data_IF_538565250257
#
_entry.id   IF_538565250257
#
_cell.length_a   1.000
_cell.length_b   1.000
_cell.length_c   1.000
_cell.angle_alpha   90.00
_cell.angle_beta   90.00
_cell.angle_gamma   90.00
#
_symmetry.space_group_name_H-M   'P 1'
#
loop_
_entity.id
_entity.type
_entity.pdbx_description
1 polymer ?
#
# COMPACT_ATOMS: atom_id res chain seq x y z
N UNK A 1 -1.85 -14.97 -17.75
CA UNK A 1 -1.50 -15.34 -16.81
C UNK A 1 -1.67 -15.50 -15.58
N UNK A 2 -2.17 -17.05 -15.26
CA UNK A 2 -2.85 -17.37 -13.98
C UNK A 2 -1.87 -16.62 -12.84
N UNK A 3 -2.08 -16.33 -11.83
CA UNK A 3 -2.07 -15.71 -10.64
C UNK A 3 -2.24 -16.68 -9.67
N UNK A 4 -1.34 -18.21 -9.81
CA UNK A 4 -1.61 -19.15 -8.87
C UNK A 4 -3.16 -19.72 -9.43
N UNK A 5 -3.85 -19.65 -8.10
CA UNK A 5 -5.73 -20.77 -8.36
C UNK A 5 -6.37 -19.41 -8.84
N UNK A 6 -5.74 -18.16 -9.30
CA UNK A 6 -6.61 -17.12 -9.67
C UNK A 6 -6.40 -16.70 -11.12
N UNK A 7 -7.65 -16.14 -11.83
CA UNK A 7 -6.98 -16.23 -13.40
C UNK A 7 -7.13 -14.35 -13.29
N UNK A 8 -6.97 -13.24 -11.95
CA UNK A 8 -7.46 -12.17 -12.23
C UNK A 8 -6.52 -11.32 -11.00
N UNK A 9 -6.15 -9.97 -11.13
CA UNK A 9 -6.00 -9.44 -9.86
C UNK A 9 -6.01 -7.89 -9.90
N UNK A 10 -6.91 -7.27 -9.05
CA UNK A 10 -7.05 -5.81 -9.23
C UNK A 10 -5.40 -5.14 -8.99
N UNK A 11 -5.11 -3.73 -9.46
CA UNK A 11 -3.68 -3.42 -9.35
C UNK A 11 -3.95 -1.64 -9.49
N UNK A 12 -3.44 -1.01 -8.86
CA UNK A 12 -3.02 0.44 -9.46
C UNK A 12 -2.18 0.68 -8.05
N UNK A 13 -1.81 1.99 -8.26
CA UNK A 13 -0.97 3.39 -7.33
C UNK A 13 -1.66 4.39 -6.09
N UNK A 14 -1.56 4.58 -5.51
CA UNK A 14 -1.74 5.38 -4.68
C UNK A 14 -0.35 6.62 -4.11
N UNK A 15 -0.61 7.41 -4.32
CA UNK A 15 0.42 8.84 -4.29
C UNK A 15 0.05 9.88 -3.23
N UNK A 16 0.77 10.29 -1.52
CA UNK A 16 0.92 11.04 -1.36
C UNK A 16 0.43 12.43 -1.78
N UNK A 17 -0.01 13.18 -1.88
CA UNK A 17 -0.17 14.47 -2.16
C UNK A 17 1.02 15.20 -1.71
N UNK A 18 0.98 15.49 -0.35
CA UNK A 18 1.61 15.92 0.49
C UNK A 18 2.24 15.16 2.15
N UNK A 19 3.66 15.10 2.23
CA UNK A 19 4.15 14.21 2.62
C UNK A 19 3.84 15.14 3.98
N UNK A 20 3.24 14.02 5.63
CA UNK A 20 3.13 14.10 7.06
C UNK A 20 1.44 13.71 6.63
N UNK A 21 1.15 13.83 5.64
CA UNK A 21 -0.54 13.97 5.28
C UNK A 21 -0.88 12.54 4.99
N UNK A 22 -1.30 11.30 6.02
CA UNK A 22 -1.39 10.04 5.42
C UNK A 22 -2.94 9.88 4.42
N UNK A 23 -2.31 9.18 3.25
CA UNK A 23 -4.18 8.96 2.97
C UNK A 23 -4.59 7.51 2.65
N UNK A 24 -5.66 7.12 2.76
CA UNK A 24 -5.90 6.01 2.69
C UNK A 24 -6.30 5.21 1.20
N UNK A 25 -5.86 3.76 1.62
CA UNK A 25 -5.43 2.92 0.31
C UNK A 25 -6.89 2.81 0.12
N UNK A 26 -7.48 2.29 -1.34
CA UNK A 26 -8.88 2.39 -2.00
C UNK A 26 -9.50 1.33 -1.29
N UNK A 27 -10.93 1.20 -1.33
CA UNK A 27 -11.95 0.48 -1.31
C UNK A 27 -11.84 -0.67 -2.22
N UNK A 28 -11.08 -1.58 -2.12
CA UNK A 28 -10.86 -3.01 -2.47
C UNK A 28 -11.07 -4.47 -1.54
N UNK A 29 -11.70 -5.03 -2.14
CA UNK A 29 -12.03 -6.04 -1.34
C UNK A 29 -10.57 -7.01 -1.24
N UNK A 30 -10.14 -7.43 -0.18
CA UNK A 30 -9.28 -8.95 -0.33
C UNK A 30 -9.98 -10.32 -0.29
N UNK A 31 -10.53 -11.04 -1.32
CA UNK A 31 -10.58 -12.41 -0.88
C UNK A 31 -10.14 -12.95 0.06
N UNK A 32 -10.52 -14.40 0.99
CA UNK A 32 -10.34 -14.50 2.15
C UNK A 32 -9.65 -15.39 2.28
N UNK A 33 -8.54 -15.79 2.80
CA UNK A 33 -6.97 -16.46 2.46
C UNK A 33 -6.00 -15.60 1.72
N UNK A 34 -6.44 -14.71 1.31
CA UNK A 34 -5.27 -14.01 0.69
C UNK A 34 -4.35 -12.57 1.26
N UNK A 35 -3.43 -12.49 0.44
CA UNK A 35 -2.79 -11.08 0.95
C UNK A 35 -3.22 -9.86 0.03
N UNK A 36 -2.86 -8.64 0.31
CA UNK A 36 -2.55 -7.48 -0.36
C UNK A 36 -1.26 -7.44 -0.43
N UNK A 37 -0.80 -7.01 -1.65
CA UNK A 37 0.71 -6.70 -2.07
C UNK A 37 0.73 -5.21 -2.12
N UNK A 38 1.53 -4.53 -0.97
CA UNK A 38 1.86 -2.93 -1.22
C UNK A 38 3.33 -2.86 -2.04
N UNK A 39 3.89 -2.53 -2.80
CA UNK A 39 4.98 -1.98 -3.33
C UNK A 39 5.20 -0.50 -3.34
N UNK A 40 6.25 0.00 -2.78
CA UNK A 40 6.59 1.64 -2.62
C UNK A 40 7.55 1.83 -3.60
N UNK A 41 7.11 2.63 -4.76
CA UNK A 41 7.20 3.15 -5.97
C UNK A 41 9.06 3.07 -6.17
N UNK A 42 9.28 2.56 -7.25
CA UNK A 42 11.22 2.77 -7.39
C UNK A 42 11.55 3.78 -7.68
N UNK A 43 10.77 5.14 -8.25
CA UNK A 43 11.05 6.70 -7.93
C UNK A 43 10.71 7.22 -6.95
N UNK A 44 10.10 6.96 -5.92
CA UNK A 44 10.36 7.21 -4.44
C UNK A 44 11.65 7.46 -3.95
N UNK A 45 12.17 8.91 -3.29
CA UNK A 45 13.59 9.04 -3.74
C UNK A 45 13.75 9.11 -1.31
N UNK A 46 12.43 8.91 -0.81
CA UNK A 46 12.49 8.90 0.60
C UNK A 46 11.80 7.41 0.93
N UNK A 47 11.38 7.39 2.33
CA UNK A 47 10.63 5.97 2.64
C UNK A 47 8.92 6.35 2.29
N UNK A 48 8.55 5.26 2.17
CA UNK A 48 6.53 5.06 2.55
C UNK A 48 6.58 4.68 4.02
N UNK A 49 5.53 5.12 4.91
CA UNK A 49 5.18 4.69 6.01
C UNK A 49 3.67 4.08 5.96
N UNK A 50 3.53 2.93 6.47
CA UNK A 50 2.08 2.19 6.34
C UNK A 50 1.96 1.98 8.16
N UNK A 51 0.67 1.89 8.09
CA UNK A 51 -0.43 2.52 9.51
C UNK A 51 -1.68 1.51 9.43
N UNK A 52 -2.35 0.18 10.16
CA UNK A 52 -3.75 0.69 10.09
C UNK A 52 -4.53 1.68 10.32
N UNK A 53 -4.53 2.91 10.95
CA UNK A 53 -4.54 3.96 11.00
C UNK A 53 -3.91 5.57 10.49
N UNK A 54 -4.53 6.39 10.30
CA UNK A 54 -3.96 7.37 9.85
C UNK A 54 -2.95 8.07 10.91
N UNK A 55 -3.02 8.13 11.66
CA UNK A 55 -2.14 8.48 12.71
C UNK A 55 -1.11 7.23 12.83
N UNK A 56 -1.25 6.34 12.50
CA UNK A 56 0.16 5.68 12.98
C UNK A 56 0.99 5.41 11.80
N UNK A 57 0.68 5.70 10.16
CA UNK A 57 1.04 6.14 9.47
C UNK A 57 1.60 7.48 8.88
N UNK A 58 1.18 8.58 10.27
CA UNK A 58 1.89 9.83 10.11
C UNK A 58 3.00 9.61 11.34
N UNK A 59 3.07 8.90 12.31
CA UNK A 59 3.93 8.57 13.33
C UNK A 59 4.68 7.52 12.89
N UNK A 60 5.07 7.19 11.63
CA UNK A 60 6.22 6.77 10.72
C UNK A 60 7.12 5.32 11.68
N UNK A 61 5.39 4.44 12.32
CA UNK A 61 5.91 3.25 13.29
C UNK A 61 6.60 2.13 11.99
N UNK A 62 6.06 1.90 10.95
CA UNK A 62 6.51 1.03 9.35
C UNK A 62 7.13 1.78 8.65
N UNK A 63 8.01 1.41 8.03
CA UNK A 63 8.72 2.02 6.79
C UNK A 63 9.04 1.32 5.53
N UNK A 64 8.91 1.50 4.50
CA UNK A 64 9.46 0.68 3.41
C UNK A 64 10.35 1.60 2.42
N UNK A 65 11.40 0.96 2.39
CA UNK A 65 12.49 1.94 1.39
C UNK A 65 12.06 2.04 -0.39
N UNK A 66 12.45 2.39 -1.40
CA UNK A 66 11.80 2.22 -2.41
C UNK A 66 12.02 1.08 -2.99
N UNK A 67 11.27 0.45 -3.64
CA UNK A 67 11.49 -1.12 -4.28
C UNK A 67 10.89 -2.01 -2.92
N UNK A 68 10.42 -1.91 -1.88
CA UNK A 68 10.37 -2.38 -0.68
C UNK A 68 8.95 -2.81 -0.74
N UNK A 69 8.81 -4.84 -0.42
CA UNK A 69 7.48 -5.22 -0.63
C UNK A 69 6.61 -5.02 0.88
N UNK A 70 5.35 -4.87 0.99
CA UNK A 70 4.74 -5.09 2.21
C UNK A 70 3.48 -5.84 1.67
N UNK A 71 3.30 -7.05 2.27
CA UNK A 71 2.10 -8.29 2.34
C UNK A 71 1.43 -8.55 3.23
N UNK A 72 0.41 -8.15 3.77
CA UNK A 72 -0.90 -7.96 4.94
C UNK A 72 -2.49 -8.85 4.29
N UNK A 73 -2.54 -9.18 5.06
CA UNK A 73 -3.62 -10.31 5.41
C UNK A 73 -4.97 -9.43 5.97
N UNK A 74 -5.43 -8.55 5.14
CA UNK A 74 -6.52 -7.40 5.36
C UNK A 74 -8.01 -8.08 4.98
N UNK A 75 -9.10 -8.17 5.32
CA UNK A 75 -10.73 -8.36 4.65
C UNK A 75 -10.76 -6.78 3.79
N UNK A 76 -9.95 -5.79 3.49
CA UNK A 76 -10.34 -5.07 2.35
C UNK A 76 -8.80 -4.15 2.53
N UNK A 77 -8.65 -3.58 1.05
CA UNK A 77 -7.42 -2.49 1.28
C UNK A 77 -7.49 -1.45 2.05
N UNK A 78 -8.25 -0.55 1.93
CA UNK A 78 -9.17 0.36 2.69
C UNK A 78 -8.43 0.20 4.35
N UNK A 79 -8.33 -0.72 5.07
CA UNK A 79 -7.66 -0.85 6.42
C UNK A 79 -6.29 -0.28 6.34
N UNK A 80 -5.60 -0.09 5.28
CA UNK A 80 -4.38 1.04 5.09
C UNK A 80 -4.26 1.87 4.71
N UNK A 81 -3.43 2.26 5.74
CA UNK A 81 -3.03 3.87 5.24
C UNK A 81 -1.48 4.11 4.74
N UNK A 82 -0.93 4.94 4.22
CA UNK A 82 0.35 5.38 3.93
C UNK A 82 0.79 6.89 3.80
N UNK A 83 1.66 6.79 4.33
CA UNK A 83 2.29 8.48 4.28
C UNK A 83 3.90 8.59 3.96
N UNK A 84 4.23 9.45 3.52
CA UNK A 84 5.58 9.37 3.01
C UNK A 84 6.41 10.68 3.26
N UNK A 85 7.62 10.90 3.34
CA UNK A 85 8.92 11.80 3.39
C UNK A 85 8.55 12.57 2.18
N UNK A 86 8.39 12.57 0.82
CA UNK A 86 8.75 14.16 0.22
C UNK A 86 6.92 13.86 -0.73
N UNK A 87 6.45 15.24 -1.24
CA UNK A 87 5.18 15.00 -1.76
C UNK A 87 5.45 14.60 -3.10
N UNK A 88 4.33 14.05 -3.42
CA UNK A 88 4.23 12.69 -5.47
C UNK A 88 4.67 12.04 -4.74
N UNK A 89 5.57 11.59 -3.52
CA UNK A 89 5.56 9.66 -3.33
C UNK A 89 4.26 8.74 -3.03
N UNK A 90 4.80 7.40 -3.05
CA UNK A 90 3.29 6.67 -2.69
C UNK A 90 4.00 5.22 -3.13
N UNK A 91 2.80 4.44 -3.75
CA UNK A 91 2.96 2.61 -3.30
C UNK A 91 2.05 2.55 -4.95
N UNK A 92 2.81 1.33 -5.35
CA UNK A 92 1.49 0.50 -6.15
C UNK A 92 1.25 -0.18 -5.29
N UNK A 93 -0.16 -1.31 -5.75
CA UNK A 93 -0.69 -2.01 -5.10
C UNK A 93 -1.39 -2.88 -6.30
N UNK A 94 -1.34 -4.45 -5.56
CA UNK A 94 -1.79 -5.43 -6.17
C UNK A 94 -2.60 -6.66 -5.20
N UNK A 95 -3.68 -7.10 -5.38
CA UNK A 95 -4.51 -7.78 -4.51
C UNK A 95 -5.42 -9.14 -5.81
N UNK A 96 -4.94 -10.30 -5.58
CA UNK A 96 -5.49 -11.19 -6.21
C UNK A 96 -7.32 -11.23 -5.99
N UNK A 97 -7.33 -11.79 -7.34
CA UNK A 97 -9.19 -12.20 -7.22
C UNK A 97 -9.74 -13.01 -8.45
#
# INVERSE_FOLDING_TARGET
>A
MTWGNRSSATTGDKTVATAGVAVQMPDVKVPEGFEATITAKHHNVGRVYIGGTKAEAEAHTVSLGPDDVFHEYVTNLNAIWIDTDNNGEGVDYEVPQ
#
